data_IF_162021286449
#
_entry.id   IF_162021286449
#
_cell.length_a   1.000
_cell.length_b   1.000
_cell.length_c   1.000
_cell.angle_alpha   90.00
_cell.angle_beta   90.00
_cell.angle_gamma   90.00
#
_symmetry.space_group_name_H-M   'P 1'
#
loop_
_entity.id
_entity.type
_entity.pdbx_description
1 polymer ?
#
# COMPACT_ATOMS: atom_id res chain seq x y z
N UNK A 1 -2.01 -7.17 10.74
CA UNK A 1 -1.60 -7.97 9.96
C UNK A 1 0.04 -7.69 10.65
N UNK A 2 0.74 -9.12 10.91
CA UNK A 2 2.15 -9.20 11.04
C UNK A 2 2.75 -7.85 10.98
N UNK A 3 2.46 -7.12 9.95
CA UNK A 3 2.97 -5.26 9.94
C UNK A 3 2.96 -4.56 10.77
N UNK A 4 1.55 -4.88 11.26
CA UNK A 4 1.38 -3.79 12.37
C UNK A 4 1.77 -4.05 14.09
N UNK A 5 2.05 -5.64 13.96
CA UNK A 5 2.75 -5.88 15.06
C UNK A 5 4.20 -5.59 14.88
N UNK A 6 5.05 -4.77 14.23
CA UNK A 6 6.30 -4.54 13.97
C UNK A 6 7.28 -5.55 13.94
N UNK A 7 6.60 -6.68 13.05
CA UNK A 7 7.41 -8.08 13.00
C UNK A 7 7.90 -8.11 11.47
N UNK A 8 8.23 -7.00 10.75
CA UNK A 8 7.98 -6.64 9.49
C UNK A 8 9.55 -7.61 8.64
N UNK A 9 10.50 -7.98 9.32
CA UNK A 9 11.48 -8.37 8.99
C UNK A 9 10.71 -10.04 8.73
N UNK A 10 10.10 -10.77 9.97
CA UNK A 10 9.81 -12.20 9.87
C UNK A 10 8.71 -12.28 8.52
N UNK A 11 7.75 -10.99 8.23
CA UNK A 11 6.67 -11.22 7.96
C UNK A 11 7.58 -10.85 6.18
N UNK A 12 7.88 -10.42 5.80
CA UNK A 12 9.23 -10.49 4.39
C UNK A 12 9.67 -11.76 4.05
N UNK A 13 10.69 -12.65 5.36
CA UNK A 13 10.66 -13.64 5.20
C UNK A 13 9.77 -14.99 4.55
N UNK A 14 8.59 -14.97 5.80
CA UNK A 14 7.61 -15.40 5.19
C UNK A 14 6.68 -15.44 3.88
N UNK A 15 6.70 -14.30 3.49
CA UNK A 15 6.40 -13.70 2.06
C UNK A 15 7.16 -14.56 1.10
N UNK A 16 8.71 -14.00 1.18
CA UNK A 16 9.34 -14.97 0.40
C UNK A 16 9.37 -16.38 0.04
N UNK A 17 9.53 -17.09 1.56
CA UNK A 17 9.00 -18.49 1.29
C UNK A 17 7.69 -18.68 0.30
N UNK A 18 6.42 -18.21 0.67
CA UNK A 18 5.51 -18.33 -0.34
C UNK A 18 5.35 -17.73 -1.56
N UNK A 19 6.03 -16.79 -1.98
CA UNK A 19 6.63 -16.48 -3.30
C UNK A 19 7.28 -17.94 -4.38
N UNK A 20 8.10 -18.33 -3.70
CA UNK A 20 8.78 -19.51 -4.05
C UNK A 20 8.18 -20.96 -3.72
N UNK A 21 7.23 -20.82 -3.22
CA UNK A 21 6.44 -21.98 -3.28
C UNK A 21 5.05 -21.85 -3.87
N UNK A 22 4.75 -20.91 -4.16
CA UNK A 22 3.46 -20.22 -5.59
C UNK A 22 4.24 -20.15 -7.03
N UNK A 23 5.54 -20.09 -7.10
CA UNK A 23 6.29 -20.39 -8.13
C UNK A 23 6.27 -21.52 -9.33
N UNK A 24 5.08 -21.45 -10.20
CA UNK A 24 4.67 -22.66 -11.16
C UNK A 24 3.34 -23.39 -10.66
N UNK A 25 2.71 -23.30 -9.91
CA UNK A 25 1.57 -23.99 -9.03
C UNK A 25 0.55 -23.27 -8.82
N UNK A 26 0.83 -21.73 -9.33
CA UNK A 26 -0.24 -20.42 -8.68
C UNK A 26 -0.58 -19.83 -10.28
N UNK A 27 -1.80 -19.27 -10.12
CA UNK A 27 -1.84 -18.51 -11.14
C UNK A 27 -1.42 -16.98 -10.80
N UNK A 28 -1.00 -15.95 -11.91
CA UNK A 28 -0.65 -15.21 -12.48
C UNK A 28 -0.58 -13.99 -11.43
N UNK A 29 -1.96 -13.66 -10.91
CA UNK A 29 -2.93 -12.58 -9.97
C UNK A 29 -2.39 -12.74 -8.35
N UNK A 30 -2.56 -14.30 -8.18
CA UNK A 30 -2.02 -14.63 -6.99
C UNK A 30 -0.23 -14.43 -6.73
N UNK A 31 0.23 -14.71 -7.65
CA UNK A 31 1.60 -14.69 -7.66
C UNK A 31 2.13 -12.99 -8.12
N UNK A 32 1.25 -11.59 -8.21
CA UNK A 32 1.51 -10.42 -8.41
C UNK A 32 1.25 -10.24 -6.70
N UNK A 33 0.05 -10.57 -6.23
CA UNK A 33 -0.27 -10.27 -4.59
C UNK A 33 0.79 -10.53 -3.96
N UNK A 34 1.56 -12.03 -3.88
CA UNK A 34 2.39 -12.08 -3.08
C UNK A 34 3.85 -11.15 -3.28
N UNK A 35 4.76 -10.95 -4.67
CA UNK A 35 5.34 -10.09 -4.74
C UNK A 35 4.89 -8.54 -4.03
N UNK A 36 3.49 -8.20 -4.34
CA UNK A 36 3.28 -6.83 -3.96
C UNK A 36 3.99 -6.55 -2.18
N UNK A 37 2.87 -7.96 -1.91
CA UNK A 37 2.77 -8.00 0.11
C UNK A 37 4.06 -8.35 0.50
N UNK A 38 5.03 -9.00 -0.19
CA UNK A 38 6.51 -8.70 0.01
C UNK A 38 7.27 -7.69 -0.13
N UNK A 39 6.90 -6.76 -1.43
CA UNK A 39 7.31 -5.79 -1.28
C UNK A 39 7.03 -4.76 -0.05
N UNK A 40 5.48 -4.62 -0.11
CA UNK A 40 5.40 -3.76 1.70
C UNK A 40 6.20 -4.75 2.98
N UNK A 41 6.11 -5.96 3.21
CA UNK A 41 6.66 -6.02 4.21
C UNK A 41 8.28 -5.72 4.49
N UNK A 42 9.15 -5.67 2.96
CA UNK A 42 10.34 -5.19 2.77
C UNK A 42 10.63 -3.46 2.96
N UNK A 43 9.48 -2.86 2.41
CA UNK A 43 9.61 -1.42 2.92
C UNK A 43 9.21 -1.32 4.29
N UNK A 44 8.24 -2.17 4.83
CA UNK A 44 8.48 -1.86 6.50
C UNK A 44 9.50 -1.96 7.00
N UNK A 45 10.52 -2.90 6.48
CA UNK A 45 11.57 -3.58 7.24
C UNK A 45 12.63 -2.08 6.65
N UNK A 46 12.59 -1.09 5.78
CA UNK A 46 13.61 -0.27 5.40
C UNK A 46 14.33 -1.15 4.23
N UNK A 47 13.99 -1.87 3.93
CA UNK A 47 14.75 -2.08 2.53
C UNK A 47 14.50 -1.86 1.19
N UNK A 48 14.91 -0.78 1.07
CA UNK A 48 14.44 -0.04 -0.12
C UNK A 48 14.36 -0.71 -1.48
N UNK A 49 15.80 -0.87 -1.95
CA UNK A 49 16.42 -1.30 -3.19
C UNK A 49 15.30 -2.90 -3.02
N UNK A 50 15.30 -3.88 -2.23
CA UNK A 50 14.65 -5.09 -2.49
C UNK A 50 12.95 -4.75 -2.64
N UNK A 51 12.10 -3.72 -1.96
CA UNK A 51 10.60 -3.61 -1.97
C UNK A 51 10.54 -2.92 -3.42
N UNK A 52 11.74 -1.97 -3.71
CA UNK A 52 11.27 -1.60 -5.34
C UNK A 52 11.55 -2.89 -6.28
N UNK A 53 12.08 -3.72 -6.12
CA UNK A 53 12.03 -4.97 -7.18
C UNK A 53 10.77 -5.35 -6.63
N UNK A 54 10.60 -5.86 -5.64
CA UNK A 54 9.59 -6.78 -5.29
C UNK A 54 8.04 -6.47 -6.09
N UNK A 55 7.53 -4.32 -6.21
CA UNK A 55 6.64 -4.03 -6.87
C UNK A 55 6.98 -4.40 -8.02
N UNK A 56 7.84 -4.20 -8.74
CA UNK A 56 8.54 -3.90 -10.28
C UNK A 56 8.06 -5.94 -10.79
N UNK A 57 8.03 -6.64 -10.34
CA UNK A 57 8.07 -8.08 -10.30
C UNK A 57 6.36 -8.15 -9.79
N UNK A 58 5.51 -7.51 -9.23
CA UNK A 58 4.49 -7.84 -8.92
C UNK A 58 3.56 -7.13 -10.43
N UNK A 59 3.84 -5.94 -10.36
CA UNK A 59 3.37 -5.90 -11.98
C UNK A 59 3.77 -6.21 -13.10
N UNK A 60 5.06 -6.78 -13.34
CA UNK A 60 5.23 -7.66 -14.54
C UNK A 60 5.08 -9.22 -14.83
N UNK A 61 4.19 -9.09 -13.44
CA UNK A 61 3.24 -10.53 -13.29
C UNK A 61 1.76 -10.29 -13.30
N UNK A 62 1.26 -8.83 -13.32
CA UNK A 62 -0.12 -8.45 -13.57
C UNK A 62 -0.31 -9.11 -14.88
N UNK A 63 -2.07 -9.68 -15.17
CA UNK A 63 -2.63 -10.38 -16.51
C UNK A 63 -2.87 -9.22 -16.92
N UNK A 64 -2.93 -8.97 -18.07
CA UNK A 64 -3.58 -8.20 -18.98
C UNK A 64 -4.79 -8.30 -18.84
N UNK A 65 -6.29 -7.01 -18.67
CA UNK A 65 -6.76 -7.27 -18.25
C UNK A 65 -7.82 -7.15 -17.14
N UNK A 66 -9.30 -7.40 -16.74
CA UNK A 66 -9.70 -7.02 -15.32
C UNK A 66 -9.50 -8.40 -15.38
N UNK A 67 -9.44 -8.90 -13.84
CA UNK A 67 -8.78 -9.76 -13.27
C UNK A 67 -10.18 -10.77 -13.41
N UNK A 68 -9.45 -12.21 -13.98
CA UNK A 68 -10.44 -13.26 -14.80
C UNK A 68 -10.97 -13.58 -13.01
N UNK A 69 -12.35 -14.13 -13.96
CA UNK A 69 -13.53 -14.76 -13.00
C UNK A 69 -12.95 -15.91 -12.12
N UNK A 70 -11.86 -16.70 -12.42
CA UNK A 70 -11.16 -17.48 -12.08
C UNK A 70 -10.20 -17.33 -10.18
N UNK A 71 -10.55 -16.20 -9.89
CA UNK A 71 -9.78 -15.78 -8.31
C UNK A 71 -10.73 -14.73 -7.70
N UNK A 72 -12.50 -15.53 -7.48
CA UNK A 72 -13.25 -14.64 -6.90
C UNK A 72 -13.23 -14.04 -5.19
N UNK A 73 -12.06 -14.30 -5.11
CA UNK A 73 -11.60 -13.81 -3.48
C UNK A 73 -10.36 -12.94 -3.91
N UNK A 74 -9.86 -13.12 -4.44
CA UNK A 74 -8.32 -12.00 -4.89
C UNK A 74 -8.63 -10.41 -5.72
N UNK A 75 -8.96 -9.54 -4.60
CA UNK A 75 -9.41 -8.41 -5.41
C UNK A 75 -7.82 -6.91 -5.70
N UNK A 76 -6.89 -7.55 -6.85
CA UNK A 76 -6.19 -6.79 -7.11
C UNK A 76 -6.04 -5.99 -8.57
N UNK A 77 -6.03 -5.19 -8.71
CA UNK A 77 -5.74 -4.28 -10.25
C UNK A 77 -4.63 -3.51 -9.77
N UNK A 78 -4.57 -2.84 -10.99
CA UNK A 78 -3.79 -2.00 -10.84
C UNK A 78 -3.91 -0.76 -10.06
N UNK A 79 -4.99 -0.14 -10.15
CA UNK A 79 -5.32 0.80 -8.67
C UNK A 79 -4.78 0.66 -7.63
N UNK A 80 -5.02 -0.66 -7.00
CA UNK A 80 -4.96 -1.42 -5.74
C UNK A 80 -3.26 -1.77 -6.33
N UNK A 81 -2.23 -2.03 -7.10
CA UNK A 81 -0.71 -2.24 -6.83
C UNK A 81 -0.35 -1.04 -6.97
N UNK A 82 -0.80 0.18 -7.52
CA UNK A 82 -0.18 1.45 -7.51
C UNK A 82 -0.78 2.08 -5.82
N UNK A 83 -1.83 1.58 -5.30
CA UNK A 83 -1.54 2.07 -4.10
C UNK A 83 -0.76 1.36 -3.24
N UNK A 84 -0.69 0.11 -3.10
CA UNK A 84 0.51 -0.43 -2.25
C UNK A 84 2.04 -0.15 -2.69
N UNK A 85 2.37 -0.11 -3.90
CA UNK A 85 3.56 1.00 -4.11
C UNK A 85 3.80 2.30 -3.64
N UNK A 86 2.82 2.69 -3.75
CA UNK A 86 2.70 4.14 -3.44
C UNK A 86 2.93 4.54 -1.54
N UNK A 87 2.28 3.56 -1.17
CA UNK A 87 2.66 3.43 0.35
C UNK A 87 4.33 2.91 0.61
N UNK A 88 4.76 1.82 0.28
CA UNK A 88 5.54 1.37 0.20
C UNK A 88 6.87 2.66 -0.03
N UNK A 89 6.20 3.45 -0.58
CA UNK A 89 7.14 4.59 -1.30
C UNK A 89 7.35 5.19 -0.48
N UNK A 90 6.51 5.91 0.46
CA UNK A 90 5.90 6.56 1.62
C UNK A 90 6.62 6.38 2.67
N UNK A 91 6.80 4.95 2.87
CA UNK A 91 7.45 4.32 4.23
C UNK A 91 8.96 4.68 4.31
N UNK A 92 9.64 4.01 2.89
CA UNK A 92 10.92 4.22 2.76
C UNK A 92 11.55 5.96 2.35
N UNK A 93 10.97 6.59 2.52
CA UNK A 93 11.43 8.16 1.36
C UNK A 93 11.02 8.40 0.42
N UNK A 94 10.31 7.78 -0.85
CA UNK A 94 10.81 8.10 -2.06
C UNK A 94 10.28 9.66 -2.74
N UNK A 95 10.56 10.51 -2.85
CA UNK A 95 9.80 11.59 -3.19
C UNK A 95 8.85 11.11 -4.19
N UNK A 96 9.22 10.27 -5.24
CA UNK A 96 7.76 10.09 -5.83
C UNK A 96 6.46 9.23 -5.38
N UNK A 97 6.32 8.69 -4.04
CA UNK A 97 5.25 8.77 -3.41
C UNK A 97 4.28 9.56 -3.40
N UNK A 98 4.38 10.94 -3.52
CA UNK A 98 3.14 11.85 -3.45
C UNK A 98 2.39 11.66 -4.76
N UNK A 99 3.10 11.70 -5.83
CA UNK A 99 2.26 11.46 -7.63
C UNK A 99 1.43 10.26 -7.83
N UNK A 100 2.07 9.32 -7.07
CA UNK A 100 2.15 7.80 -6.93
C UNK A 100 0.91 7.63 -6.31
N UNK A 101 0.70 8.32 -5.20
CA UNK A 101 -0.24 8.71 -4.03
C UNK A 101 -1.56 9.21 -4.58
N UNK A 102 -1.06 10.61 -4.93
CA UNK A 102 -2.30 11.18 -5.53
C UNK A 102 -2.75 11.01 -6.97
N UNK A 103 -2.49 10.15 -7.84
CA UNK A 103 -3.35 9.15 -9.19
C UNK A 103 -3.69 8.31 -8.15
N UNK A 104 -3.47 7.34 -7.55
CA UNK A 104 -3.87 6.24 -6.87
C UNK A 104 -5.21 6.89 -6.77
N UNK A 105 -5.13 7.96 -5.88
CA UNK A 105 -6.38 8.29 -5.18
C UNK A 105 -7.36 9.10 -6.13
N UNK A 106 -7.21 9.40 -7.23
CA UNK A 106 -7.93 10.10 -8.57
C UNK A 106 -8.79 8.85 -8.52
N UNK A 107 -8.23 7.57 -9.30
CA UNK A 107 -8.75 6.66 -9.73
C UNK A 107 -8.79 5.50 -9.13
N UNK A 108 -9.35 5.48 -7.87
CA UNK A 108 -9.75 4.92 -6.86
C UNK A 108 -11.42 4.92 -6.74
N UNK A 109 -11.98 3.89 -6.84
CA UNK A 109 -13.40 3.75 -7.08
C UNK A 109 -13.93 4.35 -5.29
N UNK A 110 -15.13 5.42 -5.60
CA UNK A 110 -14.99 5.85 -3.97
C UNK A 110 -16.08 5.37 -3.09
N UNK A 111 -16.55 3.73 -3.43
CA UNK A 111 -17.15 2.91 -2.57
C UNK A 111 -16.22 2.18 -1.72
N UNK A 112 -14.92 2.50 -1.84
CA UNK A 112 -13.81 1.98 -1.33
C UNK A 112 -13.33 2.86 0.21
N UNK A 113 -14.41 3.07 0.68
CA UNK A 113 -13.86 4.17 2.19
C UNK A 113 -12.90 4.30 2.84
N UNK A 114 -12.57 2.47 3.09
CA UNK A 114 -11.24 2.36 3.72
C UNK A 114 -9.99 1.65 3.25
N UNK A 115 -10.11 1.59 2.18
CA UNK A 115 -8.97 2.13 1.04
C UNK A 115 -8.80 3.68 1.12
N UNK A 116 -9.58 4.37 0.57
CA UNK A 116 -9.55 5.66 0.26
C UNK A 116 -8.74 6.58 1.64
N UNK A 117 -9.48 5.97 3.40
CA UNK A 117 -9.09 6.60 4.07
C UNK A 117 -7.66 6.52 4.36
N UNK A 118 -7.22 4.96 4.04
CA UNK A 118 -5.70 4.35 4.08
C UNK A 118 -4.67 5.77 3.18
N UNK A 119 -5.16 5.44 1.99
CA UNK A 119 -4.69 6.18 0.87
C UNK A 119 -4.79 7.55 1.53
N UNK A 120 -5.52 8.31 1.56
CA UNK A 120 -5.27 9.94 1.89
C UNK A 120 -4.10 10.04 3.97
N UNK A 121 -4.29 9.16 4.61
CA UNK A 121 -3.08 9.17 5.67
C UNK A 121 -1.60 8.94 4.70
N UNK A 122 -1.21 8.00 3.80
CA UNK A 122 -0.05 7.71 3.07
C UNK A 122 0.29 9.19 2.72
N UNK A 123 -1.09 9.54 1.64
CA UNK A 123 -0.35 10.36 1.16
C UNK A 123 -0.14 11.89 1.79
N UNK A 124 -0.48 11.81 3.25
CA UNK A 124 -0.71 13.18 3.86
C UNK A 124 0.35 12.73 4.93
N UNK A 125 1.81 11.51 4.67
CA UNK A 125 2.69 11.13 5.21
C UNK A 125 3.66 11.88 4.23
N UNK A 126 3.53 10.94 3.41
CA UNK A 126 4.69 12.19 2.01
C UNK A 126 4.37 12.93 1.91
N UNK A 127 3.40 13.84 1.97
CA UNK A 127 3.22 15.60 2.04
C UNK A 127 4.14 16.28 3.29
N UNK A 128 3.67 15.58 4.13
CA UNK A 128 4.77 15.90 5.24
C UNK A 128 6.09 15.74 5.14
N UNK A 129 6.67 14.82 4.92
CA UNK A 129 7.95 14.33 4.58
C UNK A 129 8.72 15.25 3.32
N UNK A 130 7.95 15.63 2.21
CA UNK A 130 8.52 16.74 1.37
C UNK A 130 8.19 18.36 1.42
N UNK A 131 7.61 18.39 2.80
CA UNK A 131 7.05 20.12 3.56
C UNK A 131 6.23 20.42 2.99
N UNK A 132 5.14 19.88 2.08
CA UNK A 132 3.82 20.19 1.63
C UNK A 132 2.43 20.52 2.71
N UNK A 133 3.43 21.10 3.63
CA UNK A 133 2.83 21.01 5.45
C UNK A 133 0.74 21.13 4.64
N UNK A 134 0.28 22.39 3.81
CA UNK A 134 -0.54 22.75 3.56
C UNK A 134 -1.29 21.96 3.13
N UNK A 135 -0.97 21.23 1.97
CA UNK A 135 -1.79 20.08 0.83
C UNK A 135 -1.63 18.63 2.04
N UNK A 136 -0.84 18.59 2.96
CA UNK A 136 -1.15 17.68 4.14
C UNK A 136 -2.16 17.67 5.02
N UNK A 137 -2.39 18.86 5.44
CA UNK A 137 -3.68 19.07 6.69
C UNK A 137 -4.87 19.09 5.94
N UNK A 138 -5.15 19.31 4.41
CA UNK A 138 -6.11 18.86 3.77
C UNK A 138 -6.63 17.04 3.77
N UNK A 139 -5.33 16.38 3.39
CA UNK A 139 -5.59 15.17 3.50
C UNK A 139 -6.09 14.45 4.92
N UNK A 140 -4.99 15.12 5.80
CA UNK A 140 -5.43 14.35 7.58
C UNK A 140 -6.95 14.82 7.58
N UNK A 141 -7.25 16.01 7.33
CA UNK A 141 -8.78 16.57 7.41
C UNK A 141 -9.29 15.36 7.15
N UNK A 142 -9.54 14.96 5.60
CA UNK A 142 -10.76 14.37 4.74
C UNK A 142 -10.27 12.52 5.58
N UNK A 143 -8.92 12.40 5.80
CA UNK A 143 -8.90 10.92 6.61
C UNK A 143 -9.76 10.89 7.76
N UNK A 144 -9.56 12.23 8.66
CA UNK A 144 -10.22 11.68 9.82
C UNK A 144 -11.62 11.30 9.90
N UNK A 145 -12.71 12.19 8.95
CA UNK A 145 -13.77 12.33 9.07
C UNK A 145 -13.87 10.84 8.68
N UNK A 146 -13.30 10.21 7.42
CA UNK A 146 -13.89 8.84 6.69
C UNK A 146 -13.25 8.07 7.90
N UNK A 147 -12.15 8.14 8.63
CA UNK A 147 -11.38 7.19 9.85
C UNK A 147 -12.75 6.93 10.82
N UNK A 148 -12.90 7.57 11.04
CA UNK A 148 -14.53 7.98 12.85
C UNK A 148 -15.54 7.64 12.22
N UNK A 149 -16.07 7.85 10.08
CA UNK A 149 -17.23 7.38 10.12
C UNK A 149 -17.31 5.42 9.59
N UNK A 150 -16.25 4.87 9.58
CA UNK A 150 -15.97 3.66 9.44
C UNK A 150 -15.44 3.20 10.76
N UNK A 151 -15.51 3.84 11.44
CA UNK A 151 -14.66 2.95 12.80
C UNK A 151 -13.53 2.37 12.98
N UNK A 152 -12.60 2.88 11.86
CA UNK A 152 -11.44 2.40 12.04
C UNK A 152 -10.19 3.24 12.80
N UNK A 153 -10.70 1.96 14.06
CA UNK A 153 -9.41 2.27 15.29
C UNK A 153 -7.97 2.63 15.11
N UNK A 154 -7.11 1.83 13.96
CA UNK A 154 -6.24 1.70 12.98
C UNK A 154 -5.59 2.88 12.38
N UNK A 155 -6.36 3.69 11.80
CA UNK A 155 -6.14 5.01 11.28
C UNK A 155 -6.39 6.45 11.89
N UNK A 156 -7.08 5.95 13.01
CA UNK A 156 -7.12 6.98 14.10
C UNK A 156 -5.75 6.96 14.67
N UNK A 157 -5.43 6.28 15.24
CA UNK A 157 -4.42 6.16 15.61
C UNK A 157 -2.72 6.44 15.06
N UNK A 158 -2.84 6.54 13.77
CA UNK A 158 -1.84 7.29 12.49
C UNK A 158 -2.03 8.68 12.55
N UNK A 159 -3.14 8.76 12.58
CA UNK A 159 -3.50 10.13 12.34
C UNK A 159 -3.10 11.06 13.41
N UNK A 160 -3.02 10.42 14.76
CA UNK A 160 -2.91 11.04 16.02
C UNK A 160 -0.89 11.27 16.12
N UNK A 161 -0.86 10.41 15.42
CA UNK A 161 0.99 10.33 15.52
C UNK A 161 1.63 11.55 14.42
N UNK A 162 0.56 11.28 13.22
CA UNK A 162 0.54 12.72 12.27
C UNK A 162 0.67 14.19 12.98
N UNK A 163 -0.32 14.43 13.86
CA UNK A 163 -0.24 15.15 14.23
C UNK A 163 0.65 15.90 15.64
N UNK A 164 1.06 15.11 16.12
CA UNK A 164 2.28 15.63 16.99
C UNK A 164 3.64 15.52 15.97
N UNK A 165 3.52 15.75 15.16
CA UNK A 165 4.73 15.75 14.25
C UNK A 165 4.91 17.06 13.50
#
# INVERSE_FOLDING_TARGET
MLLDLGHAKEAAELLATAEDSARGTSGRLLRAWLAAAHGEALAASKERSASLRAFDRAESLMPPGPADAESPYLVLDTIHLARWRGNALARIGEAEAVDVLAAALRNLDPTFTRAETGLRVDLATALIASGERDEARQHLTKAHALAAEIGSVRQLRRLAALSDA
#
